data_IF_233512406389
#
_entry.id   IF_233512406389
#
_cell.length_a   1.000
_cell.length_b   1.000
_cell.length_c   1.000
_cell.angle_alpha   90.00
_cell.angle_beta   90.00
_cell.angle_gamma   90.00
#
_symmetry.space_group_name_H-M   'P 1'
#
loop_
_entity.id
_entity.type
_entity.pdbx_description
1 polymer ?
#
# COMPACT_ATOMS: atom_id res chain seq x y z
N UNK A 1 -9.81 -14.56 -1.75
CA UNK A 1 -10.53 -14.02 -3.17
C UNK A 1 -11.89 -13.94 -3.49
N UNK A 2 -11.71 -12.54 -4.85
CA UNK A 2 -13.63 -12.46 -4.69
C UNK A 2 -14.29 -12.27 -3.62
N UNK A 3 -13.55 -11.12 -2.67
CA UNK A 3 -14.14 -10.65 -1.62
C UNK A 3 -14.67 -9.12 -2.17
N UNK A 4 -15.59 -8.72 -1.45
CA UNK A 4 -15.77 -7.31 -1.35
C UNK A 4 -16.14 -6.76 -0.07
N UNK A 5 -15.84 -5.98 0.52
CA UNK A 5 -16.40 -5.14 1.60
C UNK A 5 -16.44 -3.64 1.63
N UNK A 6 -17.60 -3.18 1.84
CA UNK A 6 -18.23 -2.19 1.92
C UNK A 6 -18.69 -1.40 2.71
N UNK A 7 -18.48 0.06 3.31
CA UNK A 7 -19.22 0.73 4.09
C UNK A 7 -19.28 0.69 5.34
N UNK A 8 -18.26 -0.54 5.87
CA UNK A 8 -17.17 -0.28 7.10
C UNK A 8 -16.17 0.72 7.43
N UNK A 9 -16.50 0.69 8.52
CA UNK A 9 -15.31 1.03 9.77
C UNK A 9 -14.54 0.36 10.78
N UNK A 10 -13.39 0.11 10.08
CA UNK A 10 -12.37 -1.00 10.65
C UNK A 10 -11.29 -0.59 11.21
N UNK A 11 -10.74 -0.56 12.68
CA UNK A 11 -9.77 0.16 13.48
C UNK A 11 -9.07 -1.07 14.41
N UNK A 12 -8.11 -0.47 14.09
CA UNK A 12 -7.34 -1.87 15.04
C UNK A 12 -5.26 -1.42 15.37
N UNK A 13 -4.94 -1.76 15.93
CA UNK A 13 -3.52 -1.18 16.74
C UNK A 13 -2.25 -1.37 15.28
N UNK A 14 -2.29 -3.06 14.88
CA UNK A 14 -1.18 -3.17 13.86
C UNK A 14 -1.80 -4.06 12.43
N UNK A 15 -1.38 -4.23 11.67
CA UNK A 15 -1.67 -4.91 10.27
C UNK A 15 -3.61 -4.96 9.73
N UNK A 16 -3.94 -3.85 9.80
CA UNK A 16 -5.63 -3.55 9.37
C UNK A 16 -5.43 -3.40 7.80
N UNK A 17 -6.41 -4.45 7.28
CA UNK A 17 -7.21 -3.86 5.63
C UNK A 17 -8.21 -4.68 5.89
N UNK A 18 -9.16 -4.04 4.99
CA UNK A 18 -10.85 -4.76 4.64
C UNK A 18 -10.64 -5.67 4.74
N UNK A 19 -10.09 -6.55 3.62
CA UNK A 19 -10.02 -8.33 3.46
C UNK A 19 -9.23 -8.98 4.66
N UNK A 20 -7.45 -8.34 4.72
CA UNK A 20 -7.18 -9.19 5.72
C UNK A 20 -6.17 -8.76 6.60
N UNK A 21 -5.70 -8.70 7.25
CA UNK A 21 -4.24 -8.01 8.47
C UNK A 21 -3.65 -8.64 7.82
N UNK A 22 -2.93 -9.83 8.15
CA UNK A 22 -1.82 -10.35 7.07
C UNK A 22 -2.29 -11.30 5.93
N UNK A 23 -1.84 -11.16 4.97
CA UNK A 23 -2.69 -11.50 3.90
C UNK A 23 -1.32 -12.29 2.86
N UNK A 24 -1.62 -14.03 2.50
CA UNK A 24 -0.52 -14.92 2.03
C UNK A 24 -1.46 -14.82 0.37
N UNK A 25 -2.29 -14.89 -0.39
CA UNK A 25 -2.66 -14.53 -1.66
C UNK A 25 -4.01 -14.17 -1.71
N UNK A 26 -4.11 -12.83 -2.41
CA UNK A 26 -5.58 -11.92 -2.42
C UNK A 26 -5.34 -11.78 -3.81
N UNK A 27 -6.39 -12.17 -4.75
CA UNK A 27 -7.00 -11.73 -5.83
C UNK A 27 -8.59 -11.49 -6.03
N UNK A 28 -8.51 -10.53 -6.46
CA UNK A 28 -10.29 -10.10 -7.23
C UNK A 28 -10.79 -9.85 -6.14
N UNK A 29 -10.30 -8.83 -5.15
CA UNK A 29 -11.05 -8.53 -3.99
C UNK A 29 -11.23 -6.78 -3.88
N UNK A 30 -12.29 -6.41 -3.28
CA UNK A 30 -12.40 -4.87 -3.64
C UNK A 30 -12.76 -4.37 -2.24
N UNK A 31 -12.33 -2.90 -1.56
CA UNK A 31 -12.64 -2.31 -0.28
C UNK A 31 -13.32 -0.71 -0.74
N UNK A 32 -14.37 -0.94 -0.78
CA UNK A 32 -14.98 -0.23 -1.32
C UNK A 32 -15.87 1.03 -0.09
N UNK A 33 -15.73 2.10 -0.48
CA UNK A 33 -16.06 3.37 1.05
C UNK A 33 -16.09 2.99 2.17
N UNK A 34 -15.06 2.24 3.13
CA UNK A 34 -14.36 1.85 3.73
C UNK A 34 -13.82 3.02 4.72
N UNK A 35 -13.92 3.17 6.01
CA UNK A 35 -12.96 4.04 7.18
C UNK A 35 -12.15 3.07 7.65
N UNK A 36 -10.63 3.15 7.03
CA UNK A 36 -9.88 1.76 7.79
C UNK A 36 -8.74 2.72 8.09
N UNK A 37 -8.66 2.40 9.53
CA UNK A 37 -7.42 3.19 10.64
C UNK A 37 -6.89 2.51 11.16
N UNK A 38 -5.47 2.35 11.59
CA UNK A 38 -4.53 1.76 12.18
C UNK A 38 -3.08 2.65 12.59
N UNK A 39 -2.40 2.22 13.77
CA UNK A 39 -1.58 2.52 14.73
C UNK A 39 -0.42 2.46 13.64
N UNK A 40 -0.19 0.72 12.89
CA UNK A 40 1.03 0.68 11.82
C UNK A 40 0.22 0.12 11.45
N UNK A 41 0.87 -0.29 10.40
CA UNK A 41 0.49 -1.26 8.63
C UNK A 41 -1.41 -1.00 8.39
N UNK A 42 -1.31 -0.38 7.91
CA UNK A 42 -2.38 -0.29 7.43
C UNK A 42 -2.87 -0.29 5.58
N UNK A 43 -3.38 -1.11 4.98
CA UNK A 43 -3.65 -1.16 3.93
C UNK A 43 -5.02 -1.28 3.31
N UNK A 44 -5.56 -0.81 2.11
CA UNK A 44 -6.95 -0.73 1.73
C UNK A 44 -7.84 -2.27 1.85
N UNK A 45 -6.18 -2.88 1.25
CA UNK A 45 -7.11 -4.18 1.14
C UNK A 45 -6.59 -5.17 2.41
N UNK A 46 -4.79 -4.93 2.34
CA UNK A 46 -4.19 -5.96 3.85
C UNK A 46 -3.34 -4.95 4.12
N UNK A 47 -3.56 -5.21 5.99
CA UNK A 47 -1.95 -5.04 6.52
C UNK A 47 -0.67 -5.44 6.29
N UNK A 48 -0.78 -6.52 5.85
CA UNK A 48 0.64 -7.21 5.86
C UNK A 48 0.14 -8.12 4.53
N UNK A 49 1.62 -8.13 3.59
CA UNK A 49 1.46 -9.13 2.76
C UNK A 49 2.49 -10.04 3.05
N UNK A 50 2.60 -11.14 2.57
CA UNK A 50 3.42 -12.31 2.56
C UNK A 50 3.67 -13.32 1.22
N UNK A 51 2.66 -12.93 0.86
CA UNK A 51 2.91 -13.34 -0.87
C UNK A 51 1.91 -12.57 -1.87
N UNK A 52 1.67 -12.70 -2.78
CA UNK A 52 0.80 -11.78 -4.01
C UNK A 52 -0.71 -11.32 -3.54
N UNK A 53 -0.95 -9.86 -4.19
CA UNK A 53 -2.14 -9.41 -4.53
C UNK A 53 -2.20 -9.27 -6.40
N UNK A 54 -3.76 -9.51 -6.53
CA UNK A 54 -3.72 -9.45 -8.07
C UNK A 54 -4.83 -8.91 -8.27
N UNK A 55 -5.34 -7.87 -9.20
CA UNK A 55 -6.21 -7.15 -9.53
C UNK A 55 -7.66 -6.88 -8.34
N UNK A 56 -6.63 -6.42 -7.02
CA UNK A 56 -7.30 -5.61 -6.35
C UNK A 56 -7.98 -4.67 -5.96
N UNK A 57 -8.59 -4.06 -5.79
CA UNK A 57 -9.07 -1.94 -5.81
C UNK A 57 -9.54 -1.68 -4.43
N UNK A 58 -9.18 -0.57 -4.42
CA UNK A 58 -9.24 0.28 -3.17
C UNK A 58 -10.08 1.61 -3.40
N UNK A 59 -11.58 1.87 -2.83
CA UNK A 59 -11.63 3.19 -2.67
C UNK A 59 -12.19 3.80 -1.84
N UNK A 60 -11.89 3.04 -0.64
CA UNK A 60 -11.76 3.77 0.89
C UNK A 60 -11.08 4.14 1.21
N UNK A 61 -11.52 5.10 2.42
CA UNK A 61 -9.95 5.93 2.94
C UNK A 61 -9.48 5.01 3.83
N UNK A 62 -8.20 5.28 3.99
CA UNK A 62 -6.92 4.35 4.64
C UNK A 62 -5.86 5.53 5.42
N UNK A 63 -6.06 4.97 6.70
CA UNK A 63 -5.35 6.41 7.88
C UNK A 63 -4.41 5.62 8.83
N UNK A 64 -3.33 5.67 8.84
CA UNK A 64 -2.23 5.05 9.30
C UNK A 64 -1.40 6.48 10.33
N UNK A 65 -0.76 5.79 11.37
CA UNK A 65 0.24 6.78 12.16
C UNK A 65 1.54 6.93 11.80
N UNK A 66 2.15 5.34 11.35
CA UNK A 66 3.15 5.53 11.13
C UNK A 66 3.68 4.79 9.44
N UNK A 67 2.54 3.88 9.20
CA UNK A 67 2.54 3.38 7.69
C UNK A 67 1.49 3.04 7.38
N UNK A 68 1.24 3.61 5.91
CA UNK A 68 0.05 3.03 4.94
C UNK A 68 0.14 3.14 3.67
N UNK A 69 -0.81 2.08 2.92
CA UNK A 69 -0.69 2.42 1.84
C UNK A 69 -2.02 2.12 1.06
N UNK A 70 -2.52 2.23 -0.02
CA UNK A 70 -4.09 2.00 -0.79
C UNK A 70 -4.41 0.77 -0.88
N UNK A 71 -3.61 -0.21 -1.36
CA UNK A 71 -3.79 -1.93 -1.64
C UNK A 71 -3.14 -1.97 0.16
N UNK A 72 -1.97 -2.11 0.49
CA UNK A 72 -1.05 -3.03 1.40
C UNK A 72 -0.31 -1.58 2.55
N UNK A 73 -0.45 -2.26 3.63
CA UNK A 73 0.39 -1.40 4.21
C UNK A 73 1.92 -1.81 4.26
N UNK A 74 2.48 -2.82 4.23
CA UNK A 74 3.98 -3.16 4.03
C UNK A 74 3.82 -4.60 4.04
N UNK A 75 5.17 -4.94 2.82
CA UNK A 75 5.46 -6.30 2.19
C UNK A 75 5.82 -6.63 3.49
N UNK A 76 6.38 -8.03 3.44
CA UNK A 76 7.42 -8.87 4.53
C UNK A 76 7.48 -8.26 6.17
N UNK A 77 6.30 -8.18 6.69
CA UNK A 77 6.75 -7.83 8.20
C UNK A 77 7.17 -9.34 8.73
N UNK A 78 8.43 -9.34 9.22
CA UNK A 78 8.52 -10.86 10.15
C UNK A 78 10.06 -11.26 9.70
N UNK A 79 10.32 -11.00 8.59
CA UNK A 79 11.86 -11.69 8.32
C UNK A 79 11.35 -12.68 6.76
N UNK A 80 10.50 -13.07 6.62
CA UNK A 80 9.48 -13.75 5.83
C UNK A 80 9.85 -13.50 4.20
N UNK A 81 10.97 -13.71 3.71
CA UNK A 81 11.03 -12.91 2.16
C UNK A 81 9.75 -13.50 1.09
N UNK A 82 8.85 -13.07 1.62
CA UNK A 82 8.28 -13.46 0.04
C UNK A 82 8.82 -13.02 -1.16
N UNK A 83 9.13 -13.56 -2.03
CA UNK A 83 8.96 -13.16 -3.71
C UNK A 83 7.74 -12.23 -4.01
N UNK A 84 7.11 -11.96 -3.40
CA UNK A 84 5.44 -11.50 -3.96
C UNK A 84 5.68 -10.32 -5.04
N UNK A 85 4.01 -10.93 -5.62
CA UNK A 85 3.70 -9.91 -6.66
C UNK A 85 2.63 -9.30 -6.22
N UNK A 86 2.91 -7.71 -6.39
CA UNK A 86 1.84 -6.93 -6.38
C UNK A 86 1.20 -6.39 -8.05
N UNK A 87 0.03 -6.99 -8.73
CA UNK A 87 -0.29 -6.44 -10.06
C UNK A 87 -1.62 -6.07 -10.33
N UNK A 88 -1.63 -5.26 -11.38
CA UNK A 88 -3.38 -5.02 -11.79
C UNK A 88 -3.67 -4.74 -10.76
N UNK A 89 -3.52 -3.57 -9.68
CA UNK A 89 -3.86 -2.72 -8.53
C UNK A 89 -4.42 -1.97 -8.33
N UNK A 90 -5.34 -1.16 -8.04
CA UNK A 90 -5.87 0.21 -8.28
C UNK A 90 -6.39 0.62 -7.25
N UNK A 91 -5.50 1.72 -6.96
CA UNK A 91 -6.33 2.65 -5.56
C UNK A 91 -6.66 4.14 -6.34
N UNK A 92 -8.44 4.43 -5.96
CA UNK A 92 -8.45 5.39 -5.73
C UNK A 92 -8.88 6.49 -4.25
N UNK A 93 -8.67 5.62 -3.52
CA UNK A 93 -9.11 6.36 -1.69
C UNK A 93 -7.79 7.19 -1.36
N UNK A 94 -8.37 7.58 -0.88
CA UNK A 94 -7.36 8.67 -0.34
C UNK A 94 -6.42 7.97 1.05
N UNK A 95 -4.84 8.19 0.79
CA UNK A 95 -4.38 7.53 1.90
C UNK A 95 -3.34 8.31 2.83
N UNK A 96 -3.28 8.60 4.06
CA UNK A 96 -2.87 9.35 4.73
C UNK A 96 -2.23 8.66 6.16
N UNK A 97 -0.92 9.20 6.17
CA UNK A 97 0.02 9.09 7.34
C UNK A 97 0.29 10.80 8.56
N UNK A 98 0.41 10.52 9.71
CA UNK A 98 0.46 11.87 10.41
C UNK A 98 1.80 11.74 10.76
N UNK A 99 2.86 10.99 11.55
CA UNK A 99 4.28 11.27 12.08
C UNK A 99 5.03 11.33 10.98
N UNK A 100 6.26 12.01 11.86
CA UNK A 100 7.08 12.93 10.52
C UNK A 100 8.25 11.97 10.04
N UNK A 101 8.13 10.58 11.32
CA UNK A 101 9.00 9.40 10.29
C UNK A 101 8.32 8.38 9.85
N UNK A 102 7.45 8.66 9.27
CA UNK A 102 6.12 7.87 8.58
C UNK A 102 6.95 7.75 7.15
N UNK A 103 5.99 6.24 6.36
CA UNK A 103 5.74 5.76 5.30
C UNK A 103 4.53 5.90 4.91
N UNK A 104 4.08 6.21 3.56
CA UNK A 104 2.70 6.30 2.69
C UNK A 104 3.45 6.12 0.86
N UNK A 105 2.83 5.20 0.35
CA UNK A 105 2.29 5.13 -0.50
C UNK A 105 0.75 4.93 -1.33
N UNK A 106 1.16 5.14 -2.63
CA UNK A 106 -0.88 4.58 -3.14
C UNK A 106 -0.81 2.88 -3.38
N UNK A 107 -0.15 2.35 -3.65
CA UNK A 107 -0.07 0.87 -3.65
C UNK A 107 0.28 0.28 -2.35
N UNK A 108 1.51 0.76 -2.20
CA UNK A 108 2.57 0.04 -0.72
C UNK A 108 2.71 1.26 0.03
N UNK A 109 2.58 1.12 1.82
CA UNK A 109 3.40 2.38 2.73
C UNK A 109 4.71 2.08 2.58
N UNK A 110 5.00 1.04 2.91
CA UNK A 110 6.82 0.99 3.22
C UNK A 110 7.58 -0.17 2.36
N UNK A 111 8.66 -0.72 1.98
CA UNK A 111 9.32 -1.67 1.52
C UNK A 111 8.97 -2.70 1.60
N UNK A 112 8.79 -3.24 0.44
CA UNK A 112 8.90 -4.81 -0.05
C UNK A 112 9.59 -5.56 -0.65
N UNK A 113 10.67 -6.18 0.39
CA UNK A 113 12.03 -6.62 0.49
C UNK A 113 11.45 -8.11 -0.92
N UNK A 114 12.15 -8.17 -1.81
CA UNK A 114 12.01 -8.83 -2.97
C UNK A 114 10.59 -8.93 -4.16
N UNK A 115 9.56 -7.92 -3.69
CA UNK A 115 8.64 -7.53 -4.08
C UNK A 115 8.44 -6.95 -5.67
N UNK A 116 8.07 -7.38 -6.43
CA UNK A 116 7.68 -6.71 -7.64
C UNK A 116 6.30 -6.20 -7.85
N UNK A 117 6.35 -4.52 -7.90
CA UNK A 117 5.00 -3.90 -8.28
C UNK A 117 4.79 -3.59 -9.36
N UNK A 118 4.21 -4.23 -10.32
CA UNK A 118 3.42 -3.80 -11.61
C UNK A 118 2.06 -3.73 -12.08
N UNK A 119 2.01 -2.80 -13.41
CA UNK A 119 0.20 -2.43 -13.30
C UNK A 119 -0.20 -2.03 -12.49
N UNK A 120 0.05 -1.49 -11.56
CA UNK A 120 -0.98 -0.54 -10.76
C UNK A 120 -1.10 1.37 -11.11
N UNK A 121 -2.05 1.12 -10.85
CA UNK A 121 -2.54 2.52 -10.48
C UNK A 121 -2.82 3.04 -9.17
N UNK A 122 -2.57 4.45 -8.93
CA UNK A 122 -2.85 5.42 -7.99
C UNK A 122 -3.21 6.60 -8.64
N UNK A 123 -4.55 6.67 -8.27
CA UNK A 123 -6.00 7.75 -8.26
C UNK A 123 -6.08 8.49 -6.66
N UNK A 124 -5.73 7.59 -6.10
CA UNK A 124 -6.08 8.34 -4.56
C UNK A 124 -5.27 9.98 -4.27
N UNK A 125 -5.73 10.48 -3.36
CA UNK A 125 -4.54 11.51 -2.70
C UNK A 125 -3.86 10.68 -1.66
N UNK A 126 -2.60 11.49 -1.73
CA UNK A 126 -1.41 10.84 -0.96
C UNK A 126 -1.11 11.50 0.19
N UNK A 127 -1.18 11.71 1.19
CA UNK A 127 -1.10 12.90 2.51
C UNK A 127 0.37 12.27 3.34
N UNK A 128 1.23 13.00 3.44
CA UNK A 128 2.16 12.10 4.82
C UNK A 128 2.98 13.25 4.75
N UNK A 129 3.28 13.68 5.99
CA UNK A 129 4.83 14.59 7.00
C UNK A 129 5.35 14.17 6.98
N UNK A 130 5.90 12.84 6.50
CA UNK A 130 7.11 11.71 6.82
C UNK A 130 8.42 11.88 5.19
N UNK A 131 9.45 11.72 5.30
CA UNK A 131 10.29 11.31 4.59
C UNK A 131 10.19 10.15 3.22
N UNK A 132 9.05 9.71 3.57
CA UNK A 132 8.94 8.64 2.64
C UNK A 132 7.35 8.32 2.47
N UNK A 133 6.97 9.60 1.28
CA UNK A 133 6.13 9.89 0.81
C UNK A 133 5.68 9.61 -1.09
N UNK A 134 5.17 8.54 -1.35
CA UNK A 134 5.33 8.41 -2.75
C UNK A 134 3.99 7.41 -3.32
N UNK A 135 4.10 8.11 -4.81
CA UNK A 135 2.48 8.09 -5.62
C UNK A 135 2.28 6.62 -5.61
N UNK A 136 3.25 5.55 -5.45
CA UNK A 136 2.79 4.63 -5.52
C UNK A 136 3.30 3.33 -4.23
N UNK A 137 4.77 3.56 -3.74
CA UNK A 137 5.44 3.46 -2.76
C UNK A 137 6.07 4.24 -1.69
N UNK A 138 5.68 4.22 -0.63
CA UNK A 138 5.91 5.12 0.77
C UNK A 138 7.75 4.86 0.12
N UNK A 139 8.10 4.10 0.89
CA UNK A 139 9.64 3.51 0.72
C UNK A 139 10.26 2.57 -0.16
N UNK A 140 11.07 2.55 -0.86
CA UNK A 140 11.81 1.91 -1.73
C UNK A 140 13.33 1.60 -1.07
N UNK A 141 13.35 1.73 0.22
CA UNK A 141 15.05 1.55 0.62
C UNK A 141 15.39 0.77 1.16
N UNK A 142 14.93 -0.46 0.66
CA UNK A 142 15.86 -2.16 0.79
C UNK A 142 16.68 -2.16 -0.59
N UNK A 143 18.16 -2.85 -0.45
CA UNK A 143 18.93 -3.30 -1.96
C UNK A 143 18.24 -4.41 -2.20
N UNK A 144 16.86 -4.41 -1.89
CA UNK A 144 16.37 -5.92 -2.20
C UNK A 144 14.98 -5.37 -2.93
N UNK A 145 14.66 -4.34 -2.81
CA UNK A 145 13.34 -4.05 -3.70
C UNK A 145 13.44 -4.71 -5.21
N UNK A 146 12.68 -5.45 -5.84
CA UNK A 146 13.11 -6.09 -6.61
C UNK A 146 12.86 -5.26 -8.00
N UNK A 147 11.28 -4.71 -8.19
CA UNK A 147 10.92 -4.15 -9.29
C UNK A 147 9.85 -3.19 -9.23
N UNK A 148 9.35 -2.01 -9.31
CA UNK A 148 8.45 -0.77 -10.02
C UNK A 148 8.70 -0.78 -11.15
N UNK A 149 7.12 -1.01 -11.88
CA UNK A 149 7.27 -0.82 -13.65
C UNK A 149 5.14 -0.90 -14.25
N UNK A 150 5.62 -0.09 -14.92
CA UNK A 150 4.57 0.21 -15.57
C UNK A 150 3.21 0.37 -15.13
N UNK A 151 3.87 1.34 -13.74
CA UNK A 151 3.12 1.54 -12.41
C UNK A 151 2.90 3.50 -13.02
N UNK A 152 1.61 3.91 -12.44
CA UNK A 152 1.28 5.59 -12.85
C UNK A 152 0.39 5.71 -11.84
N UNK A 153 0.46 7.39 -11.08
CA UNK A 153 -0.03 8.07 -10.77
C UNK A 153 -0.77 9.34 -10.88
N UNK A 154 -1.55 9.70 -10.32
CA UNK A 154 -1.91 11.02 -10.36
C UNK A 154 -1.09 12.04 -10.14
N UNK A 155 -1.05 12.74 -10.46
CA UNK A 155 0.17 13.93 -10.81
C UNK A 155 -0.13 15.18 -9.61
N UNK A 156 -1.21 15.44 -9.92
CA UNK A 156 -2.53 16.40 -9.36
C UNK A 156 -2.42 16.11 -8.23
N UNK A 157 -2.87 15.00 -7.80
CA UNK A 157 -3.26 14.58 -6.37
C UNK A 157 -1.44 14.22 -5.41
N UNK A 158 -0.31 13.88 -6.01
CA UNK A 158 0.72 13.24 -5.73
C UNK A 158 2.00 14.34 -5.96
N UNK A 159 2.36 15.22 -5.01
CA UNK A 159 3.55 15.50 -5.27
C UNK A 159 5.24 15.05 -5.30
N UNK A 160 4.88 13.62 -4.72
CA UNK A 160 5.68 12.48 -4.65
C UNK A 160 5.74 11.88 -5.64
N UNK A 161 7.11 11.35 -6.55
CA UNK A 161 7.51 10.24 -7.12
C UNK A 161 6.92 9.15 -6.82
N UNK A 162 7.64 8.13 -7.99
CA UNK A 162 7.00 6.61 -7.85
C UNK A 162 7.80 6.14 -5.96
N UNK A 163 8.21 6.63 -5.87
CA UNK A 163 8.98 6.37 -4.03
C UNK A 163 9.93 7.21 -3.55
N UNK A 164 9.97 7.26 -2.32
CA UNK A 164 11.52 7.88 -2.44
C UNK A 164 12.54 6.74 -1.48
N UNK A 165 13.58 6.40 -2.25
CA UNK A 165 14.59 6.14 -1.45
C UNK A 165 16.23 5.87 -2.62
N UNK A 166 16.91 4.91 -2.29
CA UNK A 166 18.17 5.11 -3.15
C UNK A 166 17.95 4.19 -4.15
N UNK A 167 18.33 4.52 -5.36
CA UNK A 167 17.90 3.76 -6.72
C UNK A 167 16.20 3.41 -6.67
N UNK A 168 15.90 4.72 -7.30
CA UNK A 168 14.83 4.97 -8.52
C UNK A 168 15.14 3.78 -9.97
N UNK A 169 14.77 2.49 -9.76
CA UNK A 169 14.72 2.17 -11.18
C UNK A 169 13.02 2.26 -11.40
N UNK A 170 13.02 3.34 -12.11
CA UNK A 170 11.86 3.61 -12.74
C UNK A 170 11.64 2.90 -13.95
#
# INVERSE_FOLDING_TARGET
>A
KSVTVKGANISGKSFVGAIAGGGANISDCYSIENTICAIRQVGGVCGSLTGNIFGCYNSSSVSGISIAGGIMGTASYEGNVGNGVVQYCYNIGAVTVREQDSSVGGITGASANRYNISNCLNCGKITGNGKNVGGIAGSTDSNYMNFIGNCYYNSDLNNAGVGEGASDKV
#
